data_IF_588712573957
#
_entry.id   IF_588712573957
#
_cell.length_a   1.000
_cell.length_b   1.000
_cell.length_c   1.000
_cell.angle_alpha   90.00
_cell.angle_beta   90.00
_cell.angle_gamma   90.00
#
_symmetry.space_group_name_H-M   'P 1'
#
loop_
_entity.id
_entity.type
_entity.pdbx_description
1 polymer ?
#
# COMPACT_ATOMS: atom_id res chain seq x y z
N UNK A 1 49.23 26.43 46.40
CA UNK A 1 48.85 25.58 45.71
C UNK A 1 47.71 25.18 45.64
N UNK A 2 46.72 26.01 44.51
CA UNK A 2 45.50 26.08 44.59
C UNK A 2 45.14 24.55 43.42
N UNK A 3 44.14 23.77 43.84
CA UNK A 3 43.71 22.31 42.77
C UNK A 3 43.05 22.90 42.35
N UNK A 4 42.56 23.16 40.19
CA UNK A 4 41.33 23.74 39.83
C UNK A 4 41.11 22.18 39.66
N UNK A 5 39.94 22.03 40.09
CA UNK A 5 38.77 21.07 39.63
C UNK A 5 37.99 21.66 38.11
N UNK A 6 38.69 21.31 37.03
CA UNK A 6 37.54 21.63 35.89
C UNK A 6 36.62 20.17 35.72
N UNK A 7 35.13 21.11 36.49
CA UNK A 7 34.17 19.93 35.64
C UNK A 7 34.14 19.91 34.55
N UNK A 8 34.35 19.01 33.75
CA UNK A 8 33.87 18.74 32.02
C UNK A 8 32.26 18.02 31.90
N UNK A 9 31.44 19.38 31.78
CA UNK A 9 29.75 18.78 31.49
C UNK A 9 30.06 18.86 29.97
N UNK A 10 30.15 16.69 30.30
CA UNK A 10 28.97 16.44 29.19
C UNK A 10 27.89 16.59 28.85
N UNK A 11 27.54 17.77 27.71
CA UNK A 11 26.56 17.80 26.76
C UNK A 11 26.08 16.55 26.47
N UNK A 12 25.08 15.58 27.03
CA UNK A 12 24.15 14.92 26.59
C UNK A 12 23.14 15.54 25.66
N UNK A 13 23.74 15.53 24.64
CA UNK A 13 22.78 15.48 23.53
C UNK A 13 21.59 14.37 23.47
N UNK A 14 20.47 14.43 23.93
CA UNK A 14 19.41 14.02 23.88
C UNK A 14 19.41 13.85 22.28
N UNK A 15 19.15 13.06 21.64
CA UNK A 15 18.59 12.65 20.28
C UNK A 15 17.41 12.75 20.29
N UNK A 16 17.00 13.67 19.28
CA UNK A 16 15.64 13.92 19.14
C UNK A 16 14.54 13.11 18.20
N UNK A 17 14.17 12.59 19.02
CA UNK A 17 13.15 11.78 19.02
C UNK A 17 12.22 11.43 17.53
N UNK A 18 11.90 12.81 16.81
CA UNK A 18 11.62 13.14 15.50
C UNK A 18 12.67 12.31 14.51
N UNK A 19 13.84 12.49 14.84
CA UNK A 19 14.76 12.11 13.78
C UNK A 19 14.89 11.15 13.87
N UNK A 20 14.63 9.95 14.88
CA UNK A 20 15.06 8.75 15.10
C UNK A 20 14.00 7.90 13.88
N UNK A 21 12.68 8.79 14.34
CA UNK A 21 11.53 8.17 13.54
C UNK A 21 11.80 8.30 12.03
N UNK A 22 12.01 9.60 11.21
CA UNK A 22 12.04 9.32 10.02
C UNK A 22 12.97 8.99 9.16
N UNK A 23 14.52 8.71 10.22
CA UNK A 23 15.58 7.53 9.53
C UNK A 23 15.08 6.12 9.79
N UNK A 24 14.48 5.57 10.88
CA UNK A 24 13.07 4.26 10.56
C UNK A 24 12.20 4.22 9.61
N UNK A 25 11.81 5.59 9.44
CA UNK A 25 10.92 5.49 8.24
C UNK A 25 11.32 5.33 6.71
N UNK A 26 12.84 5.77 6.42
CA UNK A 26 13.80 6.07 5.22
C UNK A 26 13.93 4.27 5.38
N UNK A 27 14.60 3.93 5.77
CA UNK A 27 14.92 2.66 5.89
C UNK A 27 13.97 1.47 5.52
N UNK A 28 13.00 1.39 6.66
CA UNK A 28 11.61 0.65 6.11
C UNK A 28 11.76 0.82 4.56
N UNK A 29 10.94 2.41 3.94
CA UNK A 29 10.76 2.42 2.67
C UNK A 29 12.04 2.22 1.88
N UNK A 30 13.33 1.92 2.11
CA UNK A 30 14.27 1.72 1.14
C UNK A 30 14.14 -0.01 0.80
N UNK A 31 14.02 -0.80 1.98
CA UNK A 31 13.90 -2.06 2.18
C UNK A 31 12.58 -2.69 1.38
N UNK A 32 11.09 -1.97 1.65
CA UNK A 32 10.12 -2.21 0.83
C UNK A 32 10.45 -2.35 -0.71
N UNK A 33 11.02 -1.07 -1.01
CA UNK A 33 11.02 -1.02 -2.50
C UNK A 33 11.81 -2.12 -2.66
N UNK A 34 13.24 -2.62 -2.43
CA UNK A 34 13.87 -3.50 -2.80
C UNK A 34 13.15 -4.79 -2.91
N UNK A 35 12.37 -5.34 -2.09
CA UNK A 35 11.36 -6.31 -1.75
C UNK A 35 10.23 -5.96 -2.84
N UNK A 36 9.66 -4.92 -3.23
CA UNK A 36 8.61 -4.99 -4.57
C UNK A 36 9.21 -4.88 -6.14
N UNK A 37 10.20 -4.41 -5.83
CA UNK A 37 11.01 -4.42 -7.39
C UNK A 37 11.59 -6.11 -7.81
N UNK A 38 11.59 -6.83 -5.90
CA UNK A 38 12.01 -8.28 -6.52
C UNK A 38 11.34 -9.00 -6.80
N UNK A 39 10.12 -8.65 -6.62
CA UNK A 39 8.87 -9.82 -7.17
C UNK A 39 8.70 -10.13 -8.81
N UNK A 40 8.65 -11.04 -8.57
CA UNK A 40 8.19 -11.92 -10.33
C UNK A 40 6.91 -12.01 -10.73
N UNK A 41 6.57 -11.21 -11.64
CA UNK A 41 5.29 -10.72 -11.67
C UNK A 41 4.94 -11.15 -12.65
N UNK A 42 4.80 -12.43 -13.41
CA UNK A 42 5.15 -12.56 -15.04
C UNK A 42 3.87 -11.93 -16.00
N UNK A 43 2.95 -11.20 -15.25
CA UNK A 43 1.70 -10.55 -16.12
C UNK A 43 2.91 -8.82 -16.31
N UNK A 44 3.62 -9.03 -15.75
CA UNK A 44 4.99 -7.47 -15.90
C UNK A 44 5.76 -8.05 -16.70
N UNK A 45 5.81 -8.77 -17.87
CA UNK A 45 6.79 -9.43 -18.28
C UNK A 45 5.95 -8.92 -20.04
N UNK A 46 4.47 -9.17 -20.44
CA UNK A 46 3.92 -8.64 -21.42
C UNK A 46 3.31 -7.36 -21.76
N UNK A 47 4.22 -6.64 -22.52
CA UNK A 47 3.99 -5.32 -22.87
C UNK A 47 3.43 -4.82 -24.11
N UNK A 48 2.94 -5.99 -25.06
CA UNK A 48 2.10 -5.84 -26.35
C UNK A 48 0.80 -5.21 -26.12
N UNK A 49 0.41 -3.78 -26.33
CA UNK A 49 -1.30 -3.64 -26.32
C UNK A 49 -1.39 -4.08 -27.63
N UNK A 50 -2.60 -4.67 -27.66
CA UNK A 50 -3.94 -5.16 -28.51
C UNK A 50 -4.29 -3.85 -29.49
N UNK A 51 -5.02 -4.07 -30.61
CA UNK A 51 -4.97 -3.11 -31.50
C UNK A 51 -6.12 -1.80 -31.00
N UNK A 52 -7.15 -2.79 -30.47
CA UNK A 52 -8.20 -1.87 -30.31
C UNK A 52 -7.78 -0.96 -28.88
N UNK A 53 -6.68 -1.02 -28.21
CA UNK A 53 -6.04 -0.09 -27.18
C UNK A 53 -4.85 1.27 -27.80
N UNK A 54 -4.62 1.15 -29.27
CA UNK A 54 -4.11 1.58 -29.44
C UNK A 54 -4.24 3.43 -29.39
N UNK A 55 -5.08 3.76 -29.64
CA UNK A 55 -5.82 4.84 -29.36
C UNK A 55 -6.17 5.44 -27.96
N UNK A 56 -5.68 4.65 -27.40
CA UNK A 56 -6.03 5.16 -25.66
C UNK A 56 -4.64 5.87 -25.23
N UNK A 57 -5.08 6.90 -24.14
CA UNK A 57 -4.28 7.80 -23.72
C UNK A 57 -3.17 7.06 -22.71
N UNK A 58 -3.59 6.03 -21.87
CA UNK A 58 -2.90 5.19 -21.56
C UNK A 58 -3.65 3.68 -21.07
N UNK A 59 -2.85 2.86 -21.45
CA UNK A 59 -2.62 1.47 -21.50
C UNK A 59 -2.60 0.58 -19.88
N UNK A 60 -3.05 0.28 -18.48
CA UNK A 60 -2.35 -0.68 -17.76
C UNK A 60 -2.11 -1.82 -18.12
N UNK A 61 -0.74 -2.08 -18.69
CA UNK A 61 -0.73 -3.46 -19.17
C UNK A 61 -0.35 -4.81 -18.17
N UNK A 62 -0.44 -4.14 -16.76
CA UNK A 62 -0.47 -5.24 -15.66
C UNK A 62 -0.54 -4.23 -14.60
N UNK A 63 -1.71 -4.83 -13.03
CA UNK A 63 -1.84 -4.83 -12.38
C UNK A 63 -1.88 -5.85 -11.43
N UNK A 64 -1.46 -5.77 -10.12
CA UNK A 64 -1.05 -6.75 -8.85
C UNK A 64 -1.90 -6.10 -7.81
N UNK A 65 -2.68 -6.28 -7.02
CA UNK A 65 -2.78 -6.35 -5.76
C UNK A 65 -2.30 -7.41 -4.72
N UNK A 66 -1.62 -7.31 -3.80
CA UNK A 66 -1.48 -8.37 -2.31
C UNK A 66 -1.51 -8.08 -1.35
N UNK A 67 -2.32 -8.77 -0.45
CA UNK A 67 -2.73 -8.49 0.72
C UNK A 67 -2.37 -9.51 1.76
N UNK A 68 -1.46 -9.18 2.78
CA UNK A 68 -0.92 -9.61 3.39
C UNK A 68 -1.86 -9.38 4.92
N UNK A 69 -2.21 -10.32 6.02
CA UNK A 69 -2.81 -9.97 7.02
C UNK A 69 -2.63 -11.01 8.43
N UNK A 70 -1.65 -10.95 9.19
CA UNK A 70 -1.00 -11.19 10.20
C UNK A 70 -1.91 -11.09 11.58
N UNK A 71 -1.80 -11.98 12.51
CA UNK A 71 -2.77 -11.74 14.19
C UNK A 71 -1.54 -12.23 14.36
N UNK A 72 -1.31 -11.24 15.64
CA UNK A 72 -0.16 -11.37 16.85
C UNK A 72 -0.92 -11.31 17.95
N UNK A 73 -0.50 -12.39 19.03
CA UNK A 73 -1.14 -12.13 20.19
C UNK A 73 0.36 -12.14 21.41
N UNK A 74 0.44 -11.05 21.40
CA UNK A 74 1.11 -10.83 23.21
C UNK A 74 0.56 -10.85 24.37
N UNK A 75 1.04 -11.89 25.43
CA UNK A 75 0.89 -12.01 26.99
C UNK A 75 1.52 -10.71 27.18
N UNK A 76 1.04 -9.97 27.96
CA UNK A 76 1.96 -8.81 28.94
C UNK A 76 1.65 -9.58 30.13
N UNK A 77 2.97 -10.02 30.47
CA UNK A 77 3.31 -10.52 31.65
C UNK A 77 3.52 -9.16 32.83
N UNK A 78 3.67 -7.86 32.28
CA UNK A 78 3.74 -6.86 33.68
C UNK A 78 2.88 -6.25 34.68
N UNK A 79 2.26 -7.50 34.76
CA UNK A 79 1.06 -7.30 36.07
C UNK A 79 0.98 -7.89 37.08
N UNK A 80 2.60 -8.55 37.30
CA UNK A 80 2.96 -9.64 38.43
C UNK A 80 2.77 -9.46 39.43
N UNK A 81 2.02 -7.93 39.94
CA UNK A 81 2.13 -7.46 41.18
C UNK A 81 0.14 -6.39 41.38
N UNK A 82 -0.61 -7.86 41.09
CA UNK A 82 -1.97 -7.75 41.30
C UNK A 82 -3.09 -6.93 40.50
N UNK A 83 -2.41 -6.30 39.10
CA UNK A 83 -3.23 -5.97 37.96
C UNK A 83 -3.79 -7.00 37.30
N UNK A 84 -4.88 -6.43 36.24
CA UNK A 84 -5.58 -7.55 35.22
C UNK A 84 -4.41 -7.86 33.91
N UNK A 85 -4.77 -9.35 33.95
CA UNK A 85 -4.12 -9.77 33.02
C UNK A 85 -4.63 -9.07 31.62
N UNK A 86 -3.59 -8.55 30.74
CA UNK A 86 -4.14 -7.70 29.30
C UNK A 86 -3.54 -8.77 28.82
N UNK A 87 -4.55 -9.13 27.06
CA UNK A 87 -4.45 -9.60 26.38
C UNK A 87 -4.08 -8.39 24.85
N UNK A 88 -2.87 -7.95 24.26
CA UNK A 88 -2.40 -7.20 23.54
C UNK A 88 -3.03 -8.32 21.92
N UNK A 89 -3.63 -7.71 20.97
CA UNK A 89 -4.12 -8.21 20.23
C UNK A 89 -3.67 -7.45 18.78
N UNK A 90 -2.46 -7.84 18.36
CA UNK A 90 -2.01 -7.15 17.45
C UNK A 90 -2.44 -7.28 15.78
N UNK A 91 -2.60 -7.01 14.92
CA UNK A 91 -3.53 -7.14 13.53
C UNK A 91 -2.44 -6.35 12.63
N UNK A 92 -1.16 -7.32 11.83
CA UNK A 92 -0.67 -6.24 11.13
C UNK A 92 -1.22 -6.65 9.48
N UNK A 93 -0.95 -5.81 9.25
CA UNK A 93 -1.58 -5.88 7.60
C UNK A 93 -0.72 -4.77 6.56
N UNK A 94 0.01 -5.96 5.50
CA UNK A 94 0.59 -5.42 4.26
C UNK A 94 -0.33 -5.48 2.86
N UNK A 95 -0.76 -4.38 2.32
CA UNK A 95 -1.08 -4.27 1.16
C UNK A 95 -0.46 -3.47 0.29
N UNK A 96 0.04 -4.27 -1.17
CA UNK A 96 0.79 -3.72 -2.01
C UNK A 96 -0.63 -3.63 -3.34
N UNK A 97 -0.34 -2.90 -4.21
CA UNK A 97 -0.98 -2.29 -5.29
C UNK A 97 0.19 -1.64 -6.20
N UNK A 98 0.55 -2.48 -7.13
CA UNK A 98 1.56 -2.50 -8.21
C UNK A 98 0.94 -2.53 -9.28
N UNK A 99 1.24 -0.99 -10.35
CA UNK A 99 0.46 -1.23 -12.13
C UNK A 99 2.10 -0.88 -12.76
N UNK A 100 1.80 -1.47 -14.05
CA UNK A 100 2.96 -1.03 -15.21
C UNK A 100 1.77 -0.17 -16.26
N UNK A 101 1.73 0.66 -16.17
CA UNK A 101 0.93 1.82 -17.44
C UNK A 101 2.30 2.05 -18.48
N UNK A 102 1.52 1.98 -19.80
CA UNK A 102 2.07 2.86 -20.98
C UNK A 102 1.62 4.14 -21.18
N UNK A 103 2.48 5.15 -21.59
CA UNK A 103 2.37 6.27 -21.91
C UNK A 103 1.28 6.75 -23.08
N UNK A 104 0.66 7.15 -23.62
CA UNK A 104 0.30 6.95 -24.82
C UNK A 104 0.30 8.66 -25.56
N UNK A 105 0.12 10.15 -24.64
CA UNK A 105 -0.42 10.68 -24.85
C UNK A 105 0.10 11.53 -24.14
N UNK A 106 -0.24 13.16 -24.08
CA UNK A 106 0.00 13.94 -23.47
C UNK A 106 -1.12 14.52 -22.16
N UNK A 107 -2.00 13.38 -22.68
CA UNK A 107 -2.98 13.25 -20.86
C UNK A 107 -2.68 12.77 -20.20
N UNK A 108 -2.18 11.20 -20.67
CA UNK A 108 -1.64 10.83 -19.74
C UNK A 108 -0.23 10.85 -18.76
N UNK A 109 0.14 11.36 -20.13
CA UNK A 109 1.75 12.05 -19.43
C UNK A 109 1.64 13.10 -17.92
N UNK A 110 0.45 14.14 -18.48
CA UNK A 110 0.01 14.68 -17.08
C UNK A 110 -0.59 14.25 -16.17
N UNK A 111 -1.44 13.24 -16.24
CA UNK A 111 -1.80 12.55 -15.08
C UNK A 111 -0.68 11.69 -14.17
N UNK A 112 -0.11 10.97 -14.72
CA UNK A 112 1.17 10.46 -14.21
C UNK A 112 2.38 11.04 -14.07
N UNK A 113 2.98 12.57 -14.20
CA UNK A 113 3.83 12.77 -13.92
C UNK A 113 3.84 13.68 -12.50
N UNK A 114 2.77 12.92 -11.54
CA UNK A 114 2.75 13.70 -9.78
C UNK A 114 1.89 12.36 -9.30
N UNK A 115 2.33 11.85 -8.12
CA UNK A 115 1.29 11.02 -7.28
C UNK A 115 1.65 12.07 -5.78
N UNK A 116 0.58 11.91 -5.62
CA UNK A 116 0.07 11.87 -3.62
C UNK A 116 0.35 11.19 -3.31
N UNK A 117 1.13 10.79 -1.74
CA UNK A 117 1.33 9.88 -1.21
C UNK A 117 1.34 10.42 0.02
N UNK A 118 0.79 9.34 1.40
CA UNK A 118 0.91 9.63 2.63
C UNK A 118 2.12 8.83 3.31
N UNK A 119 3.21 9.31 3.91
CA UNK A 119 4.32 8.96 4.15
C UNK A 119 3.89 7.96 5.46
N UNK A 120 3.58 8.57 6.62
CA UNK A 120 2.94 7.83 8.06
C UNK A 120 2.05 8.80 8.53
N UNK A 121 1.15 7.76 9.62
CA UNK A 121 0.36 8.26 10.26
C UNK A 121 0.13 7.55 11.54
N UNK A 122 0.27 8.30 12.57
CA UNK A 122 0.55 7.69 13.87
C UNK A 122 -0.61 8.31 14.55
N UNK A 123 -1.91 7.31 14.87
CA UNK A 123 -3.01 7.93 15.60
C UNK A 123 -2.91 6.71 17.35
N UNK A 124 -2.70 6.96 18.32
CA UNK A 124 -2.58 6.55 19.81
C UNK A 124 -3.22 7.33 21.00
N UNK A 125 -4.54 6.58 21.02
CA UNK A 125 -4.81 6.55 22.17
C UNK A 125 -4.97 5.52 22.93
N UNK A 126 -5.81 5.67 24.08
CA UNK A 126 -5.93 4.79 25.37
C UNK A 126 -6.34 3.90 25.02
N UNK A 127 -6.83 3.40 24.17
CA UNK A 127 -7.95 2.32 23.70
C UNK A 127 -7.36 1.58 22.18
N UNK A 128 -6.32 2.38 22.03
CA UNK A 128 -6.16 1.55 20.30
C UNK A 128 -4.55 2.01 20.22
N UNK A 129 -3.77 1.53 19.34
CA UNK A 129 -3.10 2.25 18.91
C UNK A 129 -2.64 1.84 17.06
N UNK A 130 -2.63 2.46 16.35
CA UNK A 130 -2.68 2.65 15.17
C UNK A 130 -1.51 3.24 14.50
N UNK A 131 -0.56 2.28 13.78
CA UNK A 131 0.64 2.66 12.64
C UNK A 131 0.51 2.36 11.58
N UNK A 132 0.58 3.14 11.02
CA UNK A 132 0.14 3.51 8.95
C UNK A 132 1.21 4.10 8.30
N UNK A 133 2.13 2.99 7.73
CA UNK A 133 2.79 3.52 7.06
C UNK A 133 2.51 3.29 5.17
N UNK A 134 3.12 4.61 4.46
CA UNK A 134 2.77 4.32 3.22
C UNK A 134 4.56 4.16 2.55
N UNK A 135 4.46 3.34 1.28
CA UNK A 135 5.42 3.49 0.34
C UNK A 135 5.26 3.62 -1.20
N UNK A 136 5.97 4.83 -1.47
CA UNK A 136 5.00 4.60 -2.58
C UNK A 136 6.76 4.82 -3.53
N UNK A 137 6.64 3.67 -4.75
CA UNK A 137 7.88 3.26 -5.69
C UNK A 137 7.60 3.70 -6.88
N UNK A 138 8.69 4.57 -7.81
CA UNK A 138 7.97 4.73 -9.41
C UNK A 138 9.35 4.89 -10.26
N UNK A 139 9.19 3.97 -11.12
CA UNK A 139 10.43 3.86 -11.98
C UNK A 139 9.65 4.10 -13.69
N UNK A 140 10.48 4.95 -14.44
CA UNK A 140 9.97 4.61 -15.47
C UNK A 140 11.22 4.17 -16.36
N UNK A 141 10.41 3.59 -17.41
CA UNK A 141 10.71 2.35 -18.28
C UNK A 141 10.67 2.87 -19.85
N UNK A 142 11.92 3.36 -19.90
CA UNK A 142 12.17 3.71 -21.43
C UNK A 142 12.01 2.58 -22.74
N UNK A 143 11.31 3.09 -23.78
CA UNK A 143 11.32 2.49 -25.20
C UNK A 143 12.52 1.55 -25.55
N UNK A 144 13.74 1.61 -25.29
CA UNK A 144 15.20 0.65 -25.44
C UNK A 144 15.60 -0.04 -24.20
N UNK A 145 14.22 0.01 -22.90
CA UNK A 145 14.54 -0.62 -21.92
C UNK A 145 15.08 -0.36 -20.79
N UNK A 146 15.59 0.93 -21.08
CA UNK A 146 16.48 1.21 -20.11
C UNK A 146 15.68 1.70 -18.48
N UNK A 147 15.58 0.89 -17.56
CA UNK A 147 15.19 1.38 -16.26
C UNK A 147 15.82 2.71 -15.36
N UNK A 148 14.86 3.78 -15.11
CA UNK A 148 15.24 4.94 -14.26
C UNK A 148 13.84 5.06 -12.98
N UNK A 149 14.59 4.73 -12.36
CA UNK A 149 13.91 4.59 -10.82
C UNK A 149 14.02 6.28 -9.96
N UNK A 150 13.05 6.69 -9.61
CA UNK A 150 12.60 8.17 -9.33
C UNK A 150 12.98 7.83 -7.40
N UNK A 151 14.39 9.27 -7.50
CA UNK A 151 14.75 9.05 -6.10
C UNK A 151 13.65 9.55 -5.60
N UNK A 152 14.11 9.21 -3.86
CA UNK A 152 12.70 9.48 -2.96
C UNK A 152 13.11 11.32 -2.40
N UNK A 153 14.76 11.35 -2.58
CA UNK A 153 15.16 12.87 -2.05
C UNK A 153 13.96 13.81 -3.39
N UNK A 154 13.49 13.46 -4.31
CA UNK A 154 12.84 14.32 -4.90
C UNK A 154 11.15 14.70 -4.22
N UNK A 155 10.87 14.38 -2.95
CA UNK A 155 9.81 14.52 -2.97
C UNK A 155 9.60 16.06 -2.33
N UNK A 156 8.53 16.34 -2.90
CA UNK A 156 8.19 17.75 -2.56
C UNK A 156 7.06 18.08 -1.30
N UNK A 157 7.38 18.30 -0.21
CA UNK A 157 6.24 18.36 1.00
C UNK A 157 5.26 19.49 0.85
N UNK A 158 4.04 18.85 0.28
CA UNK A 158 3.01 19.77 -0.25
C UNK A 158 2.33 20.28 1.53
N UNK A 159 2.18 21.27 1.81
CA UNK A 159 1.34 22.36 2.77
C UNK A 159 1.83 22.03 4.16
N UNK A 160 2.36 23.03 4.75
CA UNK A 160 2.03 23.26 6.14
C UNK A 160 0.50 23.19 6.58
N UNK A 161 -0.24 21.65 6.75
CA UNK A 161 -1.59 21.77 7.66
C UNK A 161 -1.14 21.88 9.28
N UNK A 162 -2.46 22.43 9.90
CA UNK A 162 -2.68 22.40 11.29
C UNK A 162 -1.98 21.26 12.20
N UNK A 163 -1.14 21.13 12.83
CA UNK A 163 -1.37 19.82 13.70
C UNK A 163 -1.65 18.55 14.03
N UNK A 164 -2.56 18.54 13.20
CA UNK A 164 -3.60 17.25 13.11
C UNK A 164 -3.92 16.88 11.86
N UNK A 165 -3.70 17.53 10.73
CA UNK A 165 -4.12 16.87 9.23
C UNK A 165 -3.17 16.06 8.94
N UNK A 166 -3.15 15.23 8.39
CA UNK A 166 -2.99 14.35 7.83
C UNK A 166 -1.49 14.78 6.42
N UNK A 167 -0.45 14.84 6.59
CA UNK A 167 0.63 15.46 5.15
C UNK A 167 0.72 14.61 4.24
N UNK A 168 -0.31 15.22 3.35
CA UNK A 168 0.39 14.19 1.77
C UNK A 168 1.19 14.94 0.99
N UNK A 169 2.52 14.23 0.67
CA UNK A 169 3.53 14.20 -0.32
C UNK A 169 3.29 14.45 -1.34
N UNK A 170 4.04 14.71 -1.90
CA UNK A 170 3.99 15.07 -3.65
C UNK A 170 5.02 14.19 -4.29
N UNK A 171 5.18 13.34 -5.00
CA UNK A 171 6.40 12.84 -5.76
C UNK A 171 6.11 13.13 -7.56
N UNK A 172 6.88 13.85 -7.76
CA UNK A 172 7.01 14.29 -9.09
C UNK A 172 7.77 13.34 -10.01
N UNK A 173 7.59 13.10 -11.16
CA UNK A 173 8.03 11.69 -12.00
C UNK A 173 8.64 12.93 -12.80
N UNK A 174 10.17 13.83 -12.94
CA UNK A 174 10.28 14.48 -14.10
C UNK A 174 11.23 13.04 -15.11
N UNK A 175 11.42 13.25 -16.38
CA UNK A 175 11.90 12.67 -17.51
C UNK A 175 11.25 11.62 -18.16
N UNK A 176 9.69 12.07 -17.34
CA UNK A 176 8.64 11.15 -17.96
C UNK A 176 8.32 11.64 -19.64
N UNK A 177 8.03 10.83 -20.66
CA UNK A 177 7.64 11.00 -21.97
C UNK A 177 6.76 10.18 -22.52
N UNK A 178 6.15 10.32 -23.40
CA UNK A 178 5.07 9.48 -24.68
C UNK A 178 5.75 8.55 -25.16
N UNK A 179 5.67 7.66 -24.81
CA UNK A 179 6.19 6.23 -25.52
C UNK A 179 6.81 5.03 -23.92
N UNK A 180 6.63 6.12 -23.00
CA UNK A 180 7.59 5.52 -21.89
C UNK A 180 6.58 4.67 -21.19
N UNK A 181 7.13 3.76 -20.43
CA UNK A 181 6.47 2.88 -19.40
C UNK A 181 6.16 3.32 -17.87
N UNK A 182 5.21 3.42 -17.02
CA UNK A 182 5.99 3.93 -16.14
C UNK A 182 5.05 2.46 -14.42
N UNK A 183 6.17 1.96 -13.70
CA UNK A 183 5.94 1.26 -13.04
C UNK A 183 6.18 1.51 -11.90
N UNK A 184 4.95 1.61 -10.82
CA UNK A 184 4.23 2.29 -9.93
C UNK A 184 3.98 1.69 -8.24
N UNK A 185 4.17 1.38 -7.46
CA UNK A 185 3.62 0.86 -6.58
C UNK A 185 2.97 1.49 -5.36
N UNK A 186 2.46 1.26 -5.05
CA UNK A 186 1.55 1.85 -3.27
C UNK A 186 1.84 0.70 -2.24
N UNK A 187 2.51 0.78 -1.43
CA UNK A 187 2.57 0.02 -0.33
C UNK A 187 2.30 0.02 1.09
N UNK A 188 1.35 -0.20 1.63
CA UNK A 188 1.02 0.08 3.01
C UNK A 188 1.03 -1.01 4.08
N UNK A 189 1.41 -0.43 5.18
CA UNK A 189 1.67 -1.10 6.21
C UNK A 189 0.84 -0.38 7.45
N UNK A 190 -0.05 -1.23 7.91
CA UNK A 190 -0.77 -0.85 9.01
C UNK A 190 -0.51 -2.24 9.91
N UNK A 191 -0.24 -1.47 11.42
CA UNK A 191 -0.22 -2.54 12.68
C UNK A 191 -1.13 -1.71 13.68
N UNK A 192 -2.60 -2.09 13.71
CA UNK A 192 -3.56 -1.93 14.54
C UNK A 192 -4.08 -3.37 16.13
N UNK A 193 -3.72 -2.56 17.69
CA UNK A 193 -4.45 -3.36 18.10
C UNK A 193 -5.31 -2.59 19.15
N UNK A 194 -6.37 -3.44 18.88
CA UNK A 194 -7.43 -3.56 19.42
C UNK A 194 -8.37 -2.51 18.75
N UNK A 195 -8.28 -2.28 17.06
CA UNK A 195 -9.10 -2.08 16.77
C UNK A 195 -9.37 -3.11 15.24
N UNK A 196 -10.67 -3.24 14.38
CA UNK A 196 -11.23 -3.40 13.49
C UNK A 196 -10.42 -3.21 12.26
N UNK A 197 -9.74 -3.75 11.40
CA UNK A 197 -9.70 -3.34 9.73
C UNK A 197 -10.76 -2.32 9.07
N UNK A 198 -10.00 -1.92 8.50
CA UNK A 198 -11.41 -1.10 7.46
C UNK A 198 -11.46 -1.99 6.18
N UNK A 199 -13.06 -2.23 5.61
CA UNK A 199 -13.11 -3.23 4.63
C UNK A 199 -11.91 -2.73 3.76
N UNK A 200 -11.12 -3.55 2.94
CA UNK A 200 -10.80 -4.16 1.60
C UNK A 200 -11.63 -3.86 0.06
N UNK A 201 -10.79 -3.23 -0.37
CA UNK A 201 -12.33 -2.90 -1.68
C UNK A 201 -10.90 -3.02 -2.95
N UNK A 202 -11.75 -4.10 -3.97
CA UNK A 202 -11.02 -4.75 -4.85
C UNK A 202 -11.90 -4.14 -5.99
N UNK A 203 -11.19 -3.15 -7.00
CA UNK A 203 -11.89 -2.59 -8.18
C UNK A 203 -11.30 -3.29 -9.48
N UNK A 204 -12.38 -4.00 -9.93
CA UNK A 204 -12.20 -4.50 -11.11
C UNK A 204 -12.30 -3.83 -12.34
N UNK A 205 -12.00 -2.43 -12.54
CA UNK A 205 -12.26 -1.54 -13.50
C UNK A 205 -11.93 -0.21 -12.99
N UNK A 206 -11.28 0.72 -13.71
CA UNK A 206 -10.81 2.11 -14.14
C UNK A 206 -10.51 3.17 -14.32
N UNK A 207 -10.05 3.54 -14.91
CA UNK A 207 -9.94 4.99 -15.68
C UNK A 207 -9.45 4.85 -16.97
N UNK A 208 -8.66 3.55 -16.75
CA UNK A 208 -7.82 3.17 -17.98
C UNK A 208 -8.01 1.73 -18.37
N UNK A 209 -8.26 1.06 -19.92
CA UNK A 209 -8.10 -0.10 -19.97
C UNK A 209 -7.05 -0.93 -19.39
N UNK A 210 -7.40 -2.17 -18.93
CA UNK A 210 -6.14 -2.93 -18.15
C UNK A 210 -6.15 -4.55 -18.90
N UNK A 211 -5.20 -4.34 -18.94
CA UNK A 211 -4.88 -5.94 -19.97
C UNK A 211 -4.76 -7.14 -19.34
N UNK A 212 -4.22 -7.06 -18.08
CA UNK A 212 -4.05 -8.38 -17.05
C UNK A 212 -4.19 -7.41 -15.25
N UNK A 213 -5.03 -8.07 -14.58
CA UNK A 213 -5.05 -7.78 -13.17
C UNK A 213 -5.12 -9.21 -12.25
N UNK A 214 -3.92 -9.19 -11.30
CA UNK A 214 -4.28 -9.78 -10.39
C UNK A 214 -4.36 -9.64 -8.73
N UNK A 215 -5.00 -10.35 -7.88
CA UNK A 215 -5.16 -10.20 -6.87
C UNK A 215 -5.13 -11.63 -6.04
N UNK A 216 -3.88 -11.20 -4.78
CA UNK A 216 -3.45 -12.53 -4.24
C UNK A 216 -3.96 -11.76 -2.89
N UNK A 217 -4.38 -12.60 -1.96
CA UNK A 217 -4.64 -12.45 -0.56
C UNK A 217 -4.17 -13.70 0.47
N UNK A 218 -3.37 -13.15 1.33
CA UNK A 218 -3.13 -14.34 2.29
C UNK A 218 -3.41 -14.09 3.73
N UNK A 219 -4.23 -14.81 4.50
CA UNK A 219 -4.74 -14.00 5.46
C UNK A 219 -4.77 -15.05 6.80
N UNK A 220 -4.48 -14.75 8.24
CA UNK A 220 -4.04 -15.95 8.86
C UNK A 220 -5.35 -16.23 9.41
N UNK A 221 -5.16 -17.99 9.74
CA UNK A 221 -6.21 -18.39 10.07
C UNK A 221 -7.50 -18.17 11.62
N UNK A 222 -6.10 -17.38 12.42
CA UNK A 222 -7.38 -16.98 13.78
C UNK A 222 -7.99 -15.53 13.26
N UNK A 223 -8.23 -15.33 12.13
CA UNK A 223 -9.10 -14.03 11.60
C UNK A 223 -10.33 -14.80 10.85
N UNK A 224 -11.48 -14.27 11.12
CA UNK A 224 -12.09 -14.43 10.21
C UNK A 224 -12.88 -13.28 8.78
N UNK A 225 -12.52 -13.86 7.90
CA UNK A 225 -12.83 -13.18 6.33
C UNK A 225 -14.17 -13.45 6.11
N UNK A 226 -14.53 -12.70 5.45
CA UNK A 226 -15.98 -12.13 4.74
C UNK A 226 -15.83 -11.56 3.72
N UNK A 227 -16.21 -11.88 2.25
CA UNK A 227 -16.22 -10.79 1.57
C UNK A 227 -17.77 -11.06 0.55
N UNK A 228 -17.54 -10.21 -0.14
CA UNK A 228 -19.11 -10.42 -1.06
C UNK A 228 -18.29 -9.57 -2.75
N UNK A 229 -18.62 -10.28 -3.96
CA UNK A 229 -18.64 -9.92 -5.44
C UNK A 229 -19.90 -8.74 -5.45
N UNK A 230 -19.92 -7.71 -6.21
CA UNK A 230 -20.67 -7.39 -6.79
C UNK A 230 -20.44 -6.67 -8.00
N UNK A 231 -21.35 -5.98 -8.76
CA UNK A 231 -21.28 -5.56 -9.74
C UNK A 231 -20.85 -6.66 -10.99
N UNK A 232 -20.96 -7.94 -10.37
CA UNK A 232 -19.97 -8.81 -11.70
C UNK A 232 -18.54 -8.98 -11.82
N UNK A 233 -18.06 -8.41 -10.42
CA UNK A 233 -16.88 -9.40 -9.90
C UNK A 233 -16.63 -10.41 -9.99
N UNK A 234 -15.55 -10.94 -10.57
CA UNK A 234 -14.98 -12.39 -10.39
C UNK A 234 -14.95 -12.75 -8.77
N UNK A 235 -15.56 -14.06 -9.00
CA UNK A 235 -14.94 -14.90 -7.39
C UNK A 235 -14.16 -15.22 -7.31
N UNK A 236 -12.84 -14.91 -5.96
CA UNK A 236 -12.36 -15.68 -5.62
C UNK A 236 -12.05 -17.22 -5.56
N UNK A 237 -10.75 -17.75 -6.21
CA UNK A 237 -10.42 -18.96 -5.53
C UNK A 237 -9.65 -19.32 -4.58
N UNK A 238 -10.31 -20.01 -3.79
CA UNK A 238 -10.17 -20.39 -2.01
C UNK A 238 -9.32 -21.52 -2.15
N UNK A 239 -8.31 -20.99 -1.28
CA UNK A 239 -7.08 -22.30 -0.90
C UNK A 239 -6.71 -22.15 0.26
N UNK A 240 -5.96 -22.82 1.31
CA UNK A 240 -5.11 -22.80 2.08
C UNK A 240 -3.53 -22.93 1.96
N UNK A 241 -2.27 -22.89 2.80
CA UNK A 241 -1.08 -23.35 2.58
C UNK A 241 -1.25 -23.92 3.55
N UNK A 242 0.31 -24.47 4.06
CA UNK A 242 0.51 -25.07 4.91
C UNK A 242 0.48 -24.89 6.24
N UNK A 243 0.02 -23.60 6.77
CA UNK A 243 0.36 -23.28 8.12
C UNK A 243 -1.65 -22.93 8.17
N UNK A 244 -1.97 -23.59 7.30
CA UNK A 244 -3.71 -23.16 7.67
C UNK A 244 -4.07 -22.24 7.48
N UNK A 245 -3.35 -20.92 6.88
CA UNK A 245 -3.72 -19.51 6.07
C UNK A 245 -4.46 -19.46 5.24
N UNK A 246 -5.53 -18.61 5.10
CA UNK A 246 -6.74 -18.67 3.91
C UNK A 246 -6.00 -18.06 3.22
N UNK A 247 -5.85 -18.42 1.46
CA UNK A 247 -5.43 -17.80 0.69
C UNK A 247 -7.04 -17.80 -0.66
N UNK A 248 -6.27 -16.43 -1.32
CA UNK A 248 -7.71 -15.91 -2.02
C UNK A 248 -6.57 -15.70 -3.18
N UNK A 249 -6.98 -16.14 -4.42
CA UNK A 249 -6.27 -16.01 -5.66
C UNK A 249 -7.49 -15.13 -6.86
N UNK A 250 -7.68 -14.26 -7.51
CA UNK A 250 -7.93 -13.84 -8.81
C UNK A 250 -7.48 -13.23 -9.90
N UNK A 251 -7.59 -13.43 -11.13
CA UNK A 251 -6.72 -13.26 -12.12
C UNK A 251 -7.97 -12.68 -13.33
N UNK A 252 -7.84 -11.81 -13.60
CA UNK A 252 -8.79 -11.16 -14.75
C UNK A 252 -7.78 -10.64 -15.74
N UNK A 253 -8.55 -10.79 -17.01
CA UNK A 253 -7.67 -9.89 -18.35
C UNK A 253 -8.39 -9.54 -18.83
N UNK A 254 -8.07 -8.38 -20.31
CA UNK A 254 -8.84 -7.72 -20.84
C UNK A 254 -9.96 -6.63 -19.92
N UNK A 255 -9.68 -6.39 -19.29
CA UNK A 255 -10.99 -5.60 -18.26
C UNK A 255 -10.77 -3.65 -19.27
N UNK A 256 -12.01 -3.69 -19.45
CA UNK A 256 -12.77 -2.29 -20.01
C UNK A 256 -12.25 -1.06 -19.36
N UNK A 257 -12.32 0.03 -19.48
CA UNK A 257 -12.49 1.13 -18.98
C UNK A 257 -13.67 1.66 -18.51
N UNK A 258 -13.06 2.14 -17.58
CA UNK A 258 -14.99 2.94 -16.66
C UNK A 258 -15.10 4.15 -17.40
N UNK A 259 -16.36 4.35 -18.35
CA UNK A 259 -17.13 5.47 -19.01
C UNK A 259 -17.19 6.42 -17.61
N UNK A 260 -16.95 7.86 -17.92
CA UNK A 260 -17.42 8.49 -17.39
C UNK A 260 -18.56 8.92 -17.52
N UNK A 261 -19.75 8.25 -16.70
CA UNK A 261 -20.83 9.11 -16.56
C UNK A 261 -20.93 9.69 -15.82
N UNK A 262 -21.40 10.95 -15.94
CA UNK A 262 -21.78 11.85 -15.00
C UNK A 262 -23.30 11.71 -14.17
N UNK A 263 -24.00 11.14 -14.30
CA UNK A 263 -25.38 10.78 -13.77
C UNK A 263 -25.28 9.21 -13.16
N UNK A 264 -23.88 8.22 -13.29
CA UNK A 264 -24.49 7.20 -12.39
C UNK A 264 -23.00 7.18 -11.34
N UNK A 265 -23.72 6.85 -10.11
CA UNK A 265 -22.73 6.72 -8.90
C UNK A 265 -21.29 5.58 -9.13
N UNK A 266 -20.09 5.53 -9.56
CA UNK A 266 -19.47 4.70 -10.45
C UNK A 266 -19.41 3.29 -9.24
N UNK A 267 -19.58 3.90 -7.78
CA UNK A 267 -19.74 2.34 -6.74
C UNK A 267 -20.89 1.42 -7.54
N UNK A 268 -21.99 1.78 -7.97
CA UNK A 268 -23.21 0.77 -8.57
C UNK A 268 -22.91 -0.16 -9.95
N UNK A 269 -21.70 0.56 -10.59
CA UNK A 269 -21.49 0.21 -11.72
C UNK A 269 -20.14 -0.97 -12.11
N UNK A 270 -18.78 -0.71 -11.33
CA UNK A 270 -17.92 -0.64 -11.21
C UNK A 270 -17.79 -2.09 -10.19
N UNK A 271 -17.43 -3.12 -10.81
CA UNK A 271 -16.96 -4.76 -10.66
C UNK A 271 -16.13 -4.12 -9.47
N UNK A 272 -16.74 -4.83 -8.44
CA UNK A 272 -15.51 -4.86 -6.86
C UNK A 272 -15.75 -6.33 -6.24
N UNK A 273 -15.22 -6.14 -5.31
CA UNK A 273 -15.15 -7.35 -4.22
C UNK A 273 -14.65 -6.02 -2.93
N UNK A 274 -15.72 -6.37 -2.11
CA UNK A 274 -15.85 -6.05 -0.51
C UNK A 274 -15.17 -7.14 0.49
N UNK A 275 -14.30 -7.01 1.04
CA UNK A 275 -13.49 -8.28 2.02
C UNK A 275 -13.81 -7.43 3.55
N UNK A 276 -14.45 -8.02 4.32
CA UNK A 276 -14.24 -7.65 5.78
C UNK A 276 -13.38 -9.02 6.70
N UNK A 277 -12.44 -8.23 7.32
CA UNK A 277 -11.54 -9.29 8.24
C UNK A 277 -11.82 -8.67 9.27
N UNK A 278 -12.29 -9.83 10.18
CA UNK A 278 -12.11 -9.67 11.95
C UNK A 278 -11.72 -10.44 12.84
N UNK A 279 -11.08 -9.71 14.17
CA UNK A 279 -10.27 -10.36 14.71
C UNK A 279 -11.45 -11.40 15.65
N UNK A 280 -12.60 -11.11 15.84
CA UNK A 280 -13.45 -12.26 16.58
C UNK A 280 -13.66 -13.45 16.08
N UNK A 281 -13.73 -14.49 15.85
CA UNK A 281 -14.37 -15.60 15.75
C UNK A 281 -16.28 -15.72 15.32
N UNK A 282 -16.53 -15.08 15.01
CA UNK A 282 -18.03 -14.84 14.81
C UNK A 282 -18.43 -16.05 14.83
N UNK A 283 -19.60 -16.27 16.09
CA UNK A 283 -20.23 -17.78 16.16
C UNK A 283 -21.41 -17.55 15.01
N UNK A 284 -21.38 -18.76 15.10
CA UNK A 284 -22.11 -19.58 13.88
C UNK A 284 -23.95 -19.37 14.31
N UNK A 285 -24.36 -18.24 14.30
CA UNK A 285 -26.12 -18.15 14.88
C UNK A 285 -26.63 -19.42 13.85
#
# INVERSE_FOLDING_TARGET
>A
MLFLMGVLALLLTTPNANADDKEKYKLFAEETRKEVWALKLPEFTNTAIPDKYKDESAVILAAHSRLEITKKTRFNVGAFLGGFHYIDREVNCRDLYRMLVQINDKAALKEFSEFDYKAEIRKKDWRYDENYQQVLGVRIIKPDGTVNEISTDEYMTATEGKKDQEQLQKLAVPGLEIGDKVDIFFFNYTSLENHNLDPFVFRFRQSHPMLSYTVHCEIDDKLTTQYRTLNGAPDFKQSKDENGNILLDVAVKDIEQTEPDLWYNPMQQTPMTLMYITNSKMKKY
#
